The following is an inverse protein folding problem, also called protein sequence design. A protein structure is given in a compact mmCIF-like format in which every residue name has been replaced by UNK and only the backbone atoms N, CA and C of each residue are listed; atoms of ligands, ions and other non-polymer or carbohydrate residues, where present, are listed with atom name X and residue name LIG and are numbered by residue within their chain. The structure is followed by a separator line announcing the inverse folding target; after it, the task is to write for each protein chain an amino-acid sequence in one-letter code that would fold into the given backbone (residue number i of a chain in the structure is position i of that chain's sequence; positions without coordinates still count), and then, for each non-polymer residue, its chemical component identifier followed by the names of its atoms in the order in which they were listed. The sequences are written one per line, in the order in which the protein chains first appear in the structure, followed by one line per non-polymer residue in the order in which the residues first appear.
data_IF_853769209620
#
_entry.id   IF_853769209620
#
_cell.length_a   1.000
_cell.length_b   1.000
_cell.length_c   1.000
_cell.angle_alpha   90.00
_cell.angle_beta   90.00
_cell.angle_gamma   90.00
#
_symmetry.space_group_name_H-M   'P 1'
#
loop_
_entity.id
_entity.type
_entity.pdbx_description
1 polymer ?
#
# COMPACT_ATOMS: atom_id res chain seq x y z
N UNK A 1 -17.51 -14.41 1.41
CA UNK A 1 -17.54 -14.06 -0.44
C UNK A 1 -16.50 -13.24 -0.46
N UNK A 2 -16.31 -11.91 -0.05
CA UNK A 2 -15.37 -11.05 -0.96
C UNK A 2 -13.84 -11.84 -1.11
N UNK A 3 -13.64 -12.46 0.26
CA UNK A 3 -11.95 -12.97 -0.02
C UNK A 3 -11.89 -14.05 -1.50
N UNK A 4 -13.17 -14.63 -1.24
CA UNK A 4 -13.10 -15.76 -2.19
C UNK A 4 -12.91 -14.96 -3.65
N UNK A 5 -13.93 -14.25 -3.66
CA UNK A 5 -13.72 -13.85 -5.07
C UNK A 5 -12.22 -13.39 -5.27
N UNK A 6 -11.45 -12.04 -4.42
CA UNK A 6 -10.20 -12.01 -4.92
C UNK A 6 -8.95 -13.31 -4.74
N UNK A 7 -8.89 -14.17 -3.81
CA UNK A 7 -8.55 -15.51 -4.39
C UNK A 7 -8.83 -16.21 -5.29
N UNK A 8 -9.84 -16.35 -5.44
CA UNK A 8 -10.02 -17.13 -6.83
C UNK A 8 -9.53 -16.57 -7.97
N UNK A 9 -9.91 -15.48 -8.00
CA UNK A 9 -9.27 -14.35 -9.22
C UNK A 9 -8.03 -14.35 -9.15
N UNK A 10 -7.10 -14.47 -7.93
CA UNK A 10 -5.64 -14.75 -8.18
C UNK A 10 -5.01 -15.82 -8.56
N UNK A 11 -5.88 -17.34 -8.27
CA UNK A 11 -5.53 -18.57 -9.13
C UNK A 11 -5.68 -18.81 -10.49
N UNK A 12 -6.94 -18.35 -10.96
CA UNK A 12 -7.16 -17.87 -12.38
C UNK A 12 -6.31 -16.80 -13.53
N UNK A 13 -5.15 -15.83 -12.42
CA UNK A 13 -4.16 -15.28 -12.65
C UNK A 13 -2.60 -15.95 -12.46
N UNK A 14 -2.79 -17.24 -12.43
CA UNK A 14 -1.33 -17.78 -11.74
C UNK A 14 -0.57 -17.67 -10.85
N UNK A 15 -0.96 -16.45 -9.54
CA UNK A 15 -0.48 -15.48 -8.78
C UNK A 15 -0.27 -16.75 -7.13
N UNK A 16 -0.69 -18.03 -7.75
CA UNK A 16 -0.92 -19.10 -6.86
C UNK A 16 0.06 -20.20 -6.93
N UNK A 17 1.64 -20.29 -6.57
CA UNK A 17 2.52 -21.27 -7.59
C UNK A 17 2.69 -22.26 -6.52
N UNK A 18 2.75 -22.25 -4.94
CA UNK A 18 2.74 -23.23 -4.18
C UNK A 18 2.28 -24.98 -4.65
N UNK A 19 3.07 -25.93 -4.53
CA UNK A 19 2.64 -27.02 -5.01
C UNK A 19 1.54 -28.14 -4.25
N UNK A 20 1.29 -27.28 -2.82
CA UNK A 20 0.54 -28.11 -1.88
C UNK A 20 -0.92 -27.86 -1.93
N UNK A 21 -1.20 -27.10 -3.11
CA UNK A 21 -2.77 -26.30 -3.02
C UNK A 21 -2.93 -27.02 -4.79
N UNK A 22 -3.73 -28.23 -4.61
CA UNK A 22 -4.57 -28.43 -5.97
C UNK A 22 -5.27 -27.32 -6.67
N UNK A 23 -4.12 -26.48 -7.59
CA UNK A 23 -4.61 -25.60 -8.82
C UNK A 23 -5.99 -26.14 -9.17
N UNK A 24 -5.99 -27.66 -9.80
CA UNK A 24 -6.73 -27.89 -10.74
C UNK A 24 -8.51 -27.65 -10.51
N UNK A 25 -8.45 -28.10 -8.95
CA UNK A 25 -9.94 -27.93 -8.55
C UNK A 25 -10.32 -26.63 -8.03
N UNK A 26 -8.78 -26.05 -7.69
CA UNK A 26 -9.34 -24.09 -7.56
C UNK A 26 -9.42 -23.19 -8.70
N UNK A 27 -9.32 -23.99 -9.93
CA UNK A 27 -9.28 -22.88 -11.20
C UNK A 27 -10.90 -23.04 -12.02
N UNK A 28 -11.47 -24.34 -11.28
CA UNK A 28 -13.05 -24.74 -11.86
C UNK A 28 -13.92 -23.71 -10.96
N UNK A 29 -13.54 -22.35 -9.81
CA UNK A 29 -14.37 -21.62 -9.60
C UNK A 29 -14.21 -20.40 -10.01
N UNK A 30 -15.44 -19.67 -10.25
CA UNK A 30 -15.52 -17.93 -10.87
C UNK A 30 -15.52 -17.67 -9.93
N UNK A 31 -14.54 -16.47 -10.22
CA UNK A 31 -14.48 -15.45 -8.75
C UNK A 31 -15.69 -14.19 -9.36
N UNK A 32 -16.52 -14.32 -10.34
CA UNK A 32 -17.41 -13.20 -10.20
C UNK A 32 -19.03 -14.08 -9.87
N UNK A 33 -18.92 -15.11 -9.08
CA UNK A 33 -20.07 -15.88 -8.60
C UNK A 33 -20.02 -15.14 -6.91
N UNK A 34 -18.51 -15.51 -6.61
CA UNK A 34 -18.10 -14.60 -5.22
C UNK A 34 -18.21 -13.56 -5.37
N UNK A 35 -17.77 -12.51 -6.59
CA UNK A 35 -17.63 -11.08 -6.20
C UNK A 35 -19.82 -10.77 -5.98
N UNK A 36 -20.62 -11.05 -7.24
CA UNK A 36 -21.95 -11.01 -6.89
C UNK A 36 -22.65 -10.98 -6.08
N UNK A 37 -22.30 -12.44 -5.48
CA UNK A 37 -22.81 -12.58 -4.16
C UNK A 37 -22.22 -11.56 -2.77
N UNK A 38 -21.40 -11.21 -3.03
CA UNK A 38 -20.57 -10.24 -2.34
C UNK A 38 -21.35 -9.11 -2.18
N UNK A 39 -21.77 -8.63 -3.46
CA UNK A 39 -22.36 -7.56 -3.70
C UNK A 39 -23.97 -7.55 -3.34
N UNK A 40 -24.71 -8.91 -3.55
CA UNK A 40 -26.12 -9.12 -3.57
C UNK A 40 -26.12 -9.09 -1.83
N UNK A 41 -25.09 -9.88 -0.98
CA UNK A 41 -24.94 -9.39 0.70
C UNK A 41 -25.06 -8.06 0.97
N UNK A 42 -23.98 -7.06 0.28
CA UNK A 42 -23.75 -5.61 1.02
C UNK A 42 -24.86 -5.23 0.32
N UNK A 43 -25.72 -5.22 -0.40
CA UNK A 43 -27.04 -4.98 -0.94
C UNK A 43 -27.97 -4.85 0.25
N UNK A 44 -27.97 -5.92 1.20
CA UNK A 44 -29.40 -6.30 1.71
C UNK A 44 -28.32 -5.79 3.32
N UNK A 45 -27.45 -5.44 3.58
CA UNK A 45 -27.28 -4.70 4.53
C UNK A 45 -27.94 -3.78 5.19
N UNK A 46 -28.31 -2.84 4.10
CA UNK A 46 -29.14 -1.48 4.35
C UNK A 46 -28.05 -0.52 5.11
N UNK A 47 -28.82 0.34 6.29
CA UNK A 47 -28.41 1.26 7.35
C UNK A 47 -27.11 0.67 8.00
N UNK A 48 -27.81 -0.70 8.07
CA UNK A 48 -26.76 -1.70 9.27
C UNK A 48 -25.46 -2.08 8.85
N UNK A 49 -24.95 -1.08 8.57
CA UNK A 49 -23.40 -1.45 8.08
C UNK A 49 -22.27 -1.19 9.15
N UNK A 50 -21.42 -2.22 9.46
CA UNK A 50 -20.66 -2.79 10.30
C UNK A 50 -19.21 -2.19 9.56
N UNK A 51 -18.31 -3.05 10.30
CA UNK A 51 -16.90 -2.98 10.14
C UNK A 51 -16.85 -4.09 9.20
N UNK A 52 -16.79 -5.30 8.74
CA UNK A 52 -17.15 -6.39 8.21
C UNK A 52 -17.20 -5.54 6.63
N UNK A 53 -18.31 -4.49 6.62
CA UNK A 53 -19.08 -4.40 5.34
C UNK A 53 -18.04 -3.14 4.53
N UNK A 54 -17.31 -2.17 5.45
CA UNK A 54 -16.18 -1.41 5.25
C UNK A 54 -15.23 -2.04 4.90
N UNK A 55 -14.54 -3.75 5.49
CA UNK A 55 -13.52 -4.29 4.77
C UNK A 55 -13.86 -5.39 3.12
N UNK A 56 -15.43 -5.56 3.45
CA UNK A 56 -15.83 -6.34 2.38
C UNK A 56 -15.80 -5.01 0.96
N UNK A 57 -16.44 -4.03 1.07
CA UNK A 57 -16.06 -2.83 0.30
C UNK A 57 -14.63 -2.71 -0.16
N UNK A 58 -13.55 -2.97 0.82
CA UNK A 58 -11.97 -2.37 0.41
C UNK A 58 -11.63 -4.06 -0.26
N UNK A 59 -12.10 -5.30 0.09
CA UNK A 59 -11.64 -6.22 -0.91
C UNK A 59 -12.15 -6.13 -2.20
N UNK A 60 -13.51 -5.72 -2.21
CA UNK A 60 -14.07 -5.73 -3.84
C UNK A 60 -13.55 -4.60 -4.28
N UNK A 61 -12.95 -3.47 -3.86
CA UNK A 61 -12.34 -2.73 -4.55
C UNK A 61 -10.79 -3.13 -5.47
N UNK A 62 -10.64 -4.16 -3.98
CA UNK A 62 -8.82 -4.91 -4.61
C UNK A 62 -9.61 -6.11 -5.78
N UNK A 63 -10.73 -6.45 -5.63
CA UNK A 63 -10.54 -7.52 -6.81
C UNK A 63 -11.05 -7.13 -7.92
N UNK A 64 -11.57 -5.89 -7.81
CA UNK A 64 -12.22 -4.94 -8.84
C UNK A 64 -10.68 -4.20 -9.79
N UNK A 65 -9.92 -3.82 -9.27
CA UNK A 65 -8.85 -3.20 -9.96
C UNK A 65 -7.37 -4.47 -10.42
N UNK A 66 -7.82 -5.95 -9.54
CA UNK A 66 -7.28 -6.56 -10.22
C UNK A 66 -7.68 -7.54 -11.07
N UNK A 67 -9.11 -7.18 -11.31
CA UNK A 67 -10.11 -7.42 -12.88
C UNK A 67 -10.00 -7.16 -14.04
N UNK A 68 -9.13 -5.29 -13.48
CA UNK A 68 -9.41 -3.94 -14.52
C UNK A 68 -10.52 -3.59 -14.87
N UNK A 69 -11.19 -3.79 -13.52
CA UNK A 69 -13.00 -2.97 -13.39
C UNK A 69 -12.87 -1.64 -12.74
N UNK A 70 -12.04 -0.50 -13.42
CA UNK A 70 -11.55 0.22 -12.87
C UNK A 70 -13.38 1.74 -12.08
N UNK A 71 -14.69 1.21 -12.92
CA UNK A 71 -15.59 2.04 -12.48
C UNK A 71 -15.99 1.16 -11.31
N UNK A 72 -15.49 -0.21 -11.33
CA UNK A 72 -15.70 -0.83 -9.84
C UNK A 72 -15.24 -0.44 -8.57
N UNK A 73 -13.56 -0.30 -8.80
CA UNK A 73 -12.57 0.26 -7.63
C UNK A 73 -13.36 1.39 -7.29
N UNK A 74 -13.43 2.47 -8.07
CA UNK A 74 -13.79 3.73 -7.76
C UNK A 74 -15.54 3.24 -6.99
N UNK A 75 -16.06 2.91 -7.48
CA UNK A 75 -17.50 2.57 -6.26
C UNK A 75 -17.13 2.03 -5.22
N UNK A 76 -16.61 1.08 -5.18
CA UNK A 76 -16.14 0.61 -3.72
C UNK A 76 -15.09 1.32 -2.91
N UNK A 77 -14.16 2.09 -3.60
CA UNK A 77 -13.38 2.88 -2.75
C UNK A 77 -14.20 4.10 -1.95
N UNK A 78 -15.22 4.62 -2.94
CA UNK A 78 -16.52 5.61 -2.53
C UNK A 78 -16.88 5.31 -1.46
N UNK A 79 -17.66 3.99 -1.81
CA UNK A 79 -18.53 3.46 -0.27
C UNK A 79 -17.32 3.43 1.11
N UNK A 80 -16.42 2.88 0.72
CA UNK A 80 -15.29 2.59 1.61
C UNK A 80 -14.99 3.97 2.36
N UNK A 81 -14.88 4.95 2.03
CA UNK A 81 -14.59 6.35 2.18
C UNK A 81 -15.51 7.58 3.02
N UNK A 82 -16.97 7.01 2.16
CA UNK A 82 -18.34 7.21 3.22
C UNK A 82 -18.31 6.61 4.30
N UNK A 83 -17.77 5.05 4.79
CA UNK A 83 -18.32 4.57 5.92
C UNK A 83 -17.10 5.27 7.01
N UNK A 84 -15.97 4.86 6.03
CA UNK A 84 -14.98 5.49 7.28
C UNK A 84 -15.14 6.89 7.67
N UNK A 85 -15.71 7.99 7.25
CA UNK A 85 -15.88 9.22 7.73
C UNK A 85 -17.52 8.95 8.19
N UNK A 86 -18.30 7.92 8.01
CA UNK A 86 -19.33 8.24 9.03
C UNK A 86 -19.15 7.36 10.36
N UNK A 87 -18.51 6.33 10.80
CA UNK A 87 -17.17 5.98 11.86
C UNK A 87 -16.12 6.42 12.27
N UNK A 88 -16.06 7.36 11.96
CA UNK A 88 -14.88 8.05 12.19
C UNK A 88 -13.95 7.52 12.57
N UNK A 89 -13.32 6.66 11.65
CA UNK A 89 -12.19 5.56 10.76
C UNK A 89 -11.23 6.25 10.73
N UNK A 90 -10.83 7.60 10.84
CA UNK A 90 -9.72 8.37 10.70
C UNK A 90 -8.60 8.03 12.23
N UNK A 91 -8.92 7.78 13.44
CA UNK A 91 -8.39 8.26 13.99
C UNK A 91 -7.74 6.47 14.55
N UNK A 92 -6.31 6.61 15.41
CA UNK A 92 -5.88 4.87 15.49
C UNK A 92 -6.67 4.11 15.60
N UNK A 93 -7.66 4.86 17.14
CA UNK A 93 -8.53 3.33 18.35
C UNK A 93 -9.89 2.90 17.68
N UNK A 94 -9.74 3.42 16.04
CA UNK A 94 -10.65 2.66 15.43
C UNK A 94 -10.37 1.43 14.71
N UNK A 95 -9.19 2.07 13.58
CA UNK A 95 -8.81 1.13 12.42
C UNK A 95 -7.88 0.85 12.47
N UNK A 96 -7.39 -0.47 11.34
CA UNK A 96 -6.12 -0.15 10.46
C UNK A 96 -6.50 0.42 9.02
N UNK A 97 -5.20 1.17 8.57
CA UNK A 97 -6.18 2.12 8.04
C UNK A 97 -5.04 2.39 6.62
N UNK A 98 -3.86 1.94 6.61
CA UNK A 98 -3.11 2.46 5.62
C UNK A 98 -2.77 1.63 4.14
N UNK A 99 -3.47 0.50 4.33
CA UNK A 99 -3.63 -0.39 2.74
C UNK A 99 -4.72 0.29 1.57
N UNK A 100 -5.53 1.01 2.59
CA UNK A 100 -7.03 1.52 1.46
C UNK A 100 -6.30 2.94 1.11
N UNK A 101 -5.36 3.63 1.75
CA UNK A 101 -4.54 4.63 1.52
C UNK A 101 -3.48 4.37 0.70
N UNK A 102 -2.65 3.18 0.76
CA UNK A 102 -1.53 3.05 -0.13
C UNK A 102 -1.99 2.68 -1.61
N UNK A 103 -3.67 1.93 -1.80
CA UNK A 103 -4.47 1.93 -2.78
C UNK A 103 -5.16 3.23 -3.88
N UNK A 104 -5.45 3.69 -2.76
CA UNK A 104 -6.19 5.48 -2.98
C UNK A 104 -5.05 6.24 -3.67
N UNK A 105 -3.57 6.18 -2.98
CA UNK A 105 -2.75 6.85 -3.74
C UNK A 105 -2.45 6.13 -5.03
N UNK A 106 -2.27 4.82 -4.93
CA UNK A 106 -2.04 4.25 -6.10
C UNK A 106 -2.60 4.56 -7.31
N UNK A 107 -3.80 4.36 -7.23
CA UNK A 107 -5.30 4.86 -8.08
C UNK A 107 -4.98 5.99 -8.59
N UNK A 108 -5.12 6.89 -7.98
CA UNK A 108 -4.58 8.36 -8.59
C UNK A 108 -3.09 9.17 -9.07
N UNK A 109 -2.46 7.96 -8.71
CA UNK A 109 -0.83 8.21 -9.40
C UNK A 109 -1.71 7.87 -10.77
N UNK A 110 -2.28 6.24 -11.02
CA UNK A 110 -2.30 5.87 -12.71
C UNK A 110 -3.03 6.39 -13.33
N UNK A 111 -4.56 6.71 -12.39
CA UNK A 111 -5.53 6.51 -13.51
C UNK A 111 -5.96 8.30 -13.57
N UNK A 112 -4.79 8.89 -12.78
CA UNK A 112 -4.93 10.85 -12.82
C UNK A 112 -6.32 11.02 -11.94
N UNK A 113 -6.91 10.45 -11.09
CA UNK A 113 -7.99 10.42 -10.18
C UNK A 113 -6.96 11.12 -8.97
N UNK A 114 -8.05 11.98 -8.29
CA UNK A 114 -7.77 12.16 -6.79
C UNK A 114 -7.92 11.24 -5.47
N UNK A 115 -6.71 12.03 -4.74
CA UNK A 115 -6.48 11.27 -3.64
C UNK A 115 -7.54 11.86 -2.55
N UNK A 116 -8.27 10.67 -2.35
CA UNK A 116 -9.38 11.40 -1.37
C UNK A 116 -9.21 10.95 0.61
N UNK A 117 -8.36 10.13 0.55
CA UNK A 117 -7.71 10.10 2.14
C UNK A 117 -6.64 10.46 2.27
N UNK A 118 -6.41 11.74 2.86
CA UNK A 118 -4.63 12.50 3.31
C UNK A 118 -4.27 12.13 4.17
N UNK A 119 -3.13 11.72 4.10
CA UNK A 119 -2.27 11.31 5.43
C UNK A 119 -2.46 12.68 6.40
N UNK A 120 -2.11 13.72 6.60
CA UNK A 120 -2.26 15.00 6.67
C UNK A 120 -3.74 15.24 7.74
N UNK A 121 -4.80 14.56 7.21
CA UNK A 121 -6.23 14.90 7.92
C UNK A 121 -6.22 12.85 8.71
N UNK A 122 -5.46 12.26 8.86
CA UNK A 122 -5.36 10.93 9.47
C UNK A 122 -4.69 11.05 10.83
N UNK A 123 -5.04 10.39 11.76
CA UNK A 123 -4.21 10.20 12.96
C UNK A 123 -3.87 8.60 13.13
N UNK A 124 -3.23 8.13 12.70
CA UNK A 124 -3.08 7.04 12.84
C UNK A 124 -1.52 6.03 12.57
N UNK A 125 -1.08 5.66 13.87
CA UNK A 125 0.73 5.28 13.56
C UNK A 125 0.70 4.60 13.01
N UNK A 126 2.28 3.86 12.87
CA UNK A 126 2.66 3.06 11.92
C UNK A 126 2.51 1.76 13.12
N UNK A 127 1.85 0.48 12.12
CA UNK A 127 2.22 -0.84 12.99
C UNK A 127 3.17 -1.13 13.43
N UNK A 128 3.54 -1.47 14.77
CA UNK A 128 4.32 -1.86 15.59
C UNK A 128 5.32 -3.24 14.75
N UNK A 129 6.75 -3.35 14.46
CA UNK A 129 7.45 -4.49 14.11
C UNK A 129 7.52 -5.32 15.33
N UNK A 130 7.01 -5.83 15.20
CA UNK A 130 6.57 -7.57 16.02
C UNK A 130 6.93 -8.43 14.96
N UNK A 131 6.80 -9.39 15.35
CA UNK A 131 7.52 -10.94 14.20
C UNK A 131 5.71 -11.22 14.62
N UNK A 132 4.94 -12.06 14.02
CA UNK A 132 3.75 -12.51 13.77
C UNK A 132 3.94 -13.73 15.15
N UNK A 133 4.71 -14.97 15.13
CA UNK A 133 5.24 -15.37 15.56
C UNK A 133 5.23 -15.55 17.19
N UNK A 134 5.03 -14.19 17.44
CA UNK A 134 5.24 -13.51 18.61
C UNK A 134 3.80 -12.93 19.90
N UNK A 135 3.07 -13.28 18.68
CA UNK A 135 1.20 -12.39 19.07
C UNK A 135 0.48 -14.32 18.70
N UNK A 136 0.81 -14.68 19.98
CA UNK A 136 -0.08 -16.26 20.00
C UNK A 136 -1.13 -15.60 20.79
N UNK A 137 -1.94 -16.38 19.97
CA UNK A 137 -3.82 -15.55 20.49
C UNK A 137 -3.74 -16.44 21.91
N UNK A 138 -2.71 -17.50 22.27
CA UNK A 138 -3.07 -18.40 23.45
C UNK A 138 -3.04 -17.90 25.02
N UNK A 139 -2.67 -17.08 25.25
CA UNK A 139 -2.44 -16.53 26.72
C UNK A 139 -3.21 -15.48 27.17
N UNK A 140 -4.38 -15.15 27.63
CA UNK A 140 -4.67 -14.29 28.69
C UNK A 140 -4.04 -14.12 29.90
N UNK A 141 -3.04 -14.45 30.01
CA UNK A 141 -1.88 -14.08 31.07
C UNK A 141 -0.82 -13.16 30.76
N UNK A 142 -1.30 -11.94 30.84
CA UNK A 142 0.28 -10.82 31.42
C UNK A 142 1.04 -10.64 30.35
N UNK A 143 0.64 -10.16 29.18
CA UNK A 143 1.39 -9.52 28.08
C UNK A 143 1.85 -8.34 29.28
N UNK A 144 2.88 -8.11 29.92
CA UNK A 144 3.43 -6.62 30.62
C UNK A 144 4.11 -6.08 29.26
N UNK A 145 3.63 -5.76 28.49
CA UNK A 145 4.31 -4.30 27.93
C UNK A 145 3.86 -3.39 29.05
N UNK A 146 5.13 -2.96 29.75
CA UNK A 146 4.43 -1.31 30.29
C UNK A 146 4.33 -0.23 29.59
N UNK A 147 3.42 -0.41 29.56
CA UNK A 147 2.19 1.02 29.69
C UNK A 147 2.12 1.59 31.20
N UNK A 148 3.93 1.89 31.21
CA UNK A 148 3.77 2.85 32.24
C UNK A 148 4.50 4.09 31.48
N UNK A 149 3.88 5.04 31.24
CA UNK A 149 4.17 6.10 31.58
C UNK A 149 3.88 7.30 29.83
N UNK A 150 2.58 7.69 30.32
CA UNK A 150 1.97 8.98 29.77
C UNK A 150 3.07 10.08 30.07
N UNK A 151 3.75 10.39 28.64
CA UNK A 151 4.81 12.12 29.17
C UNK A 151 3.88 13.04 28.08
N UNK A 152 3.74 13.97 28.19
CA UNK A 152 2.82 14.78 27.53
C UNK A 152 4.33 15.54 26.32
N UNK A 153 3.92 15.64 25.13
CA UNK A 153 4.43 15.97 24.30
C UNK A 153 5.76 15.32 23.46
N UNK A 154 5.63 14.96 22.58
CA UNK A 154 6.50 14.03 21.84
C UNK A 154 6.26 15.37 20.19
N UNK A 155 6.86 16.11 20.74
CA UNK A 155 7.82 17.12 19.53
C UNK A 155 9.25 16.33 19.36
N UNK A 156 9.70 16.05 18.15
CA UNK A 156 10.67 16.02 17.26
C UNK A 156 11.17 14.74 17.96
N UNK A 157 11.07 13.02 17.70
CA UNK A 157 12.02 12.42 17.43
C UNK A 157 12.55 12.24 16.09
N UNK A 158 13.91 12.63 15.47
CA UNK A 158 15.32 12.23 14.49
C UNK A 158 15.23 11.28 14.27
N UNK A 159 15.40 10.42 13.02
CA UNK A 159 15.34 8.96 12.90
C UNK A 159 17.10 8.28 13.49
N UNK A 160 17.51 9.18 14.87
CA UNK A 160 18.88 8.94 14.79
C UNK A 160 18.84 7.69 16.57
N UNK A 161 17.88 7.39 16.81
CA UNK A 161 17.60 6.59 18.38
C UNK A 161 16.81 5.45 18.03
N UNK A 162 17.58 4.78 17.40
CA UNK A 162 17.35 3.07 17.45
C UNK A 162 17.93 2.42 18.41
N UNK A 163 17.39 2.12 19.24
CA UNK A 163 17.93 1.12 20.59
C UNK A 163 17.96 -0.08 19.77
N UNK A 164 19.17 -0.21 19.93
CA UNK A 164 19.59 -1.54 19.22
C UNK A 164 19.95 -3.11 19.93
N UNK A 165 18.96 -3.68 20.41
CA UNK A 165 18.83 -4.59 20.95
C UNK A 165 17.55 -5.61 20.24
N UNK A 166 18.06 -6.34 19.20
CA UNK A 166 17.51 -7.71 18.10
C UNK A 166 16.03 -7.69 18.15
N UNK A 167 16.01 -7.11 16.62
CA UNK A 167 14.32 -7.50 16.33
C UNK A 167 13.87 -6.25 14.99
N UNK A 168 14.59 -5.27 14.78
CA UNK A 168 13.99 -4.54 14.04
C UNK A 168 14.26 -4.46 12.49
N UNK A 169 15.64 -5.00 11.92
CA UNK A 169 15.90 -5.70 10.97
C UNK A 169 15.32 -6.83 10.48
N UNK A 170 15.02 -7.50 11.32
CA UNK A 170 13.98 -9.38 10.73
C UNK A 170 12.86 -8.90 11.20
N UNK A 171 12.23 -8.13 10.42
CA UNK A 171 10.08 -8.12 10.61
C UNK A 171 9.97 -7.58 9.29
N UNK A 172 9.54 -8.57 8.69
CA UNK A 172 8.98 -8.17 7.20
C UNK A 172 8.28 -7.02 7.47
N UNK A 173 7.61 -6.44 8.49
CA UNK A 173 6.72 -5.56 8.95
C UNK A 173 7.22 -4.17 8.52
N UNK A 174 8.52 -4.03 8.57
CA UNK A 174 9.40 -2.90 8.53
C UNK A 174 9.58 -2.20 6.94
N UNK A 175 9.74 -3.43 5.75
CA UNK A 175 9.58 -3.43 4.61
C UNK A 175 8.25 -2.84 4.01
N UNK A 176 7.12 -3.49 4.80
CA UNK A 176 6.03 -2.72 4.78
C UNK A 176 5.60 -0.90 5.09
N UNK A 177 6.32 -0.74 6.22
CA UNK A 177 6.45 0.83 6.49
C UNK A 177 7.07 1.41 5.63
N UNK A 178 7.97 1.38 5.18
CA UNK A 178 8.61 1.65 4.17
C UNK A 178 8.11 1.94 2.61
N UNK A 179 7.68 0.78 2.40
CA UNK A 179 6.35 0.98 1.08
C UNK A 179 5.48 1.91 1.68
N UNK A 180 5.14 2.07 2.38
CA UNK A 180 3.74 3.33 2.91
C UNK A 180 4.32 4.38 3.05
N UNK A 181 5.42 4.42 3.61
CA UNK A 181 6.53 6.60 3.29
C UNK A 181 6.56 6.52 2.02
N UNK A 182 7.03 5.24 0.80
CA UNK A 182 6.97 5.82 -0.50
C UNK A 182 5.91 6.26 -1.29
N UNK A 183 4.83 5.92 -0.51
CA UNK A 183 3.20 6.35 -1.02
C UNK A 183 2.77 7.26 -0.19
N UNK A 184 3.44 7.84 0.84
CA UNK A 184 3.53 8.91 1.47
C UNK A 184 4.23 10.13 0.47
N UNK A 185 4.99 9.85 -0.02
CA UNK A 185 6.35 10.83 -0.52
C UNK A 185 5.79 10.87 -2.05
N UNK A 186 5.06 9.82 -3.04
CA UNK A 186 3.96 9.81 -4.14
C UNK A 186 2.96 10.89 -4.06
N UNK A 187 2.31 10.77 -2.60
CA UNK A 187 1.15 11.89 -2.67
C UNK A 187 1.55 12.83 -2.56
N UNK A 188 2.85 13.39 -1.82
CA UNK A 188 3.26 14.87 -1.84
C UNK A 188 3.61 15.11 -2.85
N UNK A 189 4.24 14.46 -3.47
CA UNK A 189 4.76 14.57 -5.00
C UNK A 189 3.63 14.94 -6.19
N UNK A 190 2.63 14.20 -5.74
CA UNK A 190 1.20 14.12 -7.24
C UNK A 190 0.71 15.60 -6.57
N UNK A 191 0.71 16.19 -5.52
CA UNK A 191 -0.50 17.33 -5.09
C UNK A 191 0.83 18.23 -5.48
N UNK A 192 2.14 18.38 -5.18
CA UNK A 192 3.04 19.83 -5.33
C UNK A 192 2.85 19.51 -6.80
N UNK A 193 3.37 18.19 -7.48
CA UNK A 193 3.70 18.55 -9.01
C UNK A 193 2.48 18.30 -10.29
N UNK A 194 1.76 17.59 -9.56
CA UNK A 194 0.27 17.51 -10.63
C UNK A 194 -0.51 18.78 -10.47
N UNK A 195 -0.27 19.68 -9.32
CA UNK A 195 -1.10 20.83 -8.95
C UNK A 195 -0.12 21.99 -9.42
N UNK A 196 1.00 22.30 -9.75
CA UNK A 196 2.14 23.34 -10.71
C UNK A 196 1.66 23.48 -12.31
N UNK A 197 1.37 21.62 -12.97
CA UNK A 197 0.80 21.73 -14.64
C UNK A 197 -0.70 22.09 -14.20
N UNK A 198 -1.49 22.45 -13.15
CA UNK A 198 -2.78 22.24 -13.20
C UNK A 198 -3.53 23.71 -13.32
N UNK A 199 -2.13 24.08 -11.97
CA UNK A 199 -2.35 25.66 -11.38
C UNK A 199 -1.59 26.59 -12.02
N UNK A 200 -0.86 26.51 -13.27
CA UNK A 200 -0.60 27.33 -13.99
C UNK A 200 -1.42 28.20 -14.70
N UNK A 201 -2.67 27.05 -15.05
CA UNK A 201 -3.87 27.68 -15.86
C UNK A 201 -5.16 28.45 -15.25
N UNK A 202 -5.04 28.28 -13.55
CA UNK A 202 -6.15 29.12 -13.06
C UNK A 202 -5.19 29.88 -11.62
N UNK A 203 -4.75 31.34 -11.78
CA UNK A 203 -4.29 31.71 -10.32
C UNK A 203 -5.76 32.30 -9.50
N UNK A 204 -6.15 31.35 -8.27
CA UNK A 204 -7.09 32.05 -8.01
C UNK A 204 -6.76 32.90 -6.40
N UNK A 205 -7.34 33.66 -5.96
CA UNK A 205 -7.25 34.60 -4.74
C UNK A 205 -6.49 33.92 -3.90
N UNK A 206 -6.28 32.47 -3.49
CA UNK A 206 -5.85 32.02 -2.57
C UNK A 206 -4.00 31.34 -2.99
N UNK A 207 -3.76 31.52 -3.58
CA UNK A 207 -2.28 31.36 -4.43
C UNK A 207 -1.16 31.81 -3.81
N UNK A 208 -2.21 33.31 -3.95
CA UNK A 208 -1.04 34.75 -3.20
C UNK A 208 -1.22 34.97 -1.59
N UNK A 209 -2.45 34.17 -1.46
CA UNK A 209 -2.57 34.54 0.71
C UNK A 209 -1.64 33.19 0.73
N UNK A 210 -1.67 32.25 0.26
CA UNK A 210 -0.67 31.44 0.93
C UNK A 210 0.40 31.05 0.47
N UNK A 211 1.12 31.60 -0.44
CA UNK A 211 2.16 31.86 -1.27
C UNK A 211 3.54 30.23 -0.86
N UNK A 212 3.29 28.90 -1.49
CA UNK A 212 3.81 28.02 -0.75
C UNK A 212 5.05 28.18 -1.22
N UNK A 213 6.11 28.76 -0.65
CA UNK A 213 7.50 29.11 -1.01
C UNK A 213 8.42 27.80 -0.71
N UNK A 214 8.17 26.26 -0.77
CA UNK A 214 8.67 25.39 -0.59
C UNK A 214 9.91 25.22 -1.87
N UNK A 215 11.44 25.19 -1.06
CA UNK A 215 12.22 25.04 -1.93
C UNK A 215 12.29 23.24 -2.68
N UNK A 216 11.71 23.10 -2.04
CA UNK A 216 11.58 21.06 -2.47
C UNK A 216 11.35 20.55 -4.11
N UNK A 217 12.40 20.59 -4.57
CA UNK A 217 12.55 19.99 -5.81
C UNK A 217 11.98 18.65 -5.99
N UNK A 218 11.70 18.26 -6.97
CA UNK A 218 11.46 16.56 -7.56
C UNK A 218 12.63 15.91 -7.11
N UNK A 219 14.16 16.57 -8.13
CA UNK A 219 15.36 16.25 -7.84
C UNK A 219 15.85 15.94 -6.26
N UNK A 220 15.51 16.80 -5.04
CA UNK A 220 15.96 16.62 -3.92
C UNK A 220 14.99 15.47 -3.32
N UNK A 221 13.96 15.13 -3.61
CA UNK A 221 12.98 14.21 -3.37
C UNK A 221 13.57 12.76 -3.68
N UNK A 222 13.87 12.72 -4.74
CA UNK A 222 14.62 11.74 -5.47
C UNK A 222 15.66 11.14 -5.32
N UNK A 223 16.39 12.19 -4.52
CA UNK A 223 17.88 11.77 -4.35
C UNK A 223 17.47 11.15 -2.64
N UNK A 224 16.15 11.98 -1.91
CA UNK A 224 15.95 11.48 -0.17
C UNK A 224 15.77 10.24 -0.30
N UNK A 225 14.75 9.99 -1.46
CA UNK A 225 14.10 8.53 -1.59
C UNK A 225 15.19 7.68 -2.02
N UNK A 226 16.61 7.85 -3.09
CA UNK A 226 17.40 6.87 -3.08
C UNK A 226 18.43 6.41 -1.77
N UNK A 227 18.55 7.49 -0.77
CA UNK A 227 19.30 7.67 0.14
C UNK A 227 18.64 6.94 1.36
N UNK A 228 17.22 6.97 1.26
CA UNK A 228 16.68 5.89 2.39
C UNK A 228 16.65 4.61 1.52
N UNK A 229 16.68 4.19 0.51
CA UNK A 229 16.43 2.84 -0.17
C UNK A 229 18.35 2.41 -0.02
N UNK A 230 19.01 3.23 0.14
CA UNK A 230 20.19 2.78 0.32
C UNK A 230 20.78 2.52 1.64
N UNK A 231 20.22 3.27 2.71
CA UNK A 231 19.95 2.48 4.13
C UNK A 231 19.26 1.41 4.45
N UNK A 232 18.74 0.64 3.49
CA UNK A 232 17.68 -0.45 3.95
C UNK A 232 18.43 -1.69 4.19
N UNK A 233 18.20 -2.57 4.72
CA UNK A 233 18.80 -3.48 4.76
C UNK A 233 18.51 -4.72 3.46
N UNK A 234 19.99 -5.34 3.68
CA UNK A 234 19.78 -6.28 1.91
C UNK A 234 19.02 -6.77 1.69
N UNK A 235 18.25 -7.61 2.68
CA UNK A 235 17.21 -8.93 2.52
C UNK A 235 15.90 -7.91 1.77
N UNK A 236 15.80 -6.86 1.98
CA UNK A 236 14.37 -5.94 1.55
C UNK A 236 15.29 -5.19 0.21
N UNK A 237 16.41 -5.52 -0.33
CA UNK A 237 16.79 -5.24 -1.41
C UNK A 237 16.87 -6.35 -3.30
N UNK A 238 16.82 -7.93 -2.35
CA UNK A 238 17.04 -8.76 -2.56
C UNK A 238 15.75 -9.59 -3.60
N UNK A 239 15.48 -9.95 -4.80
CA UNK A 239 14.20 -11.36 -4.98
C UNK A 239 15.11 -12.48 -4.72
N UNK A 240 15.02 -12.95 -3.90
CA UNK A 240 15.58 -14.47 -4.24
C UNK A 240 14.94 -15.46 -5.14
N UNK A 241 14.82 -16.61 -5.75
CA UNK A 241 14.31 -16.82 -5.88
C UNK A 241 12.82 -17.61 -5.02
N UNK A 242 11.51 -18.09 -5.66
CA UNK A 242 10.43 -18.30 -4.32
C UNK A 242 10.66 -19.88 -3.74
N UNK A 243 10.99 -20.14 -2.70
CA UNK A 243 11.22 -21.18 -1.88
C UNK A 243 10.30 -21.50 -1.07
N UNK A 244 8.77 -21.25 -1.04
CA UNK A 244 7.74 -21.86 -0.55
C UNK A 244 7.60 -21.83 0.98
N UNK A 245 9.18 -21.09 1.54
CA UNK A 245 8.59 -20.83 3.26
C UNK A 245 8.29 -19.51 3.31
N UNK A 246 7.32 -19.45 3.85
CA UNK A 246 6.72 -18.08 4.20
C UNK A 246 7.77 -17.00 4.50
N UNK A 247 8.43 -17.33 5.76
CA UNK A 247 9.23 -16.57 6.25
C UNK A 247 10.16 -15.96 5.24
N UNK A 248 10.81 -16.66 4.72
CA UNK A 248 11.74 -16.27 3.22
C UNK A 248 11.00 -15.52 2.35
N UNK A 249 9.90 -16.27 1.76
CA UNK A 249 9.27 -15.27 0.62
C UNK A 249 9.00 -13.98 0.94
N UNK A 250 8.14 -14.19 2.46
CA UNK A 250 7.85 -12.13 2.70
C UNK A 250 9.18 -11.53 2.08
N UNK A 251 10.04 -11.55 2.78
CA UNK A 251 11.00 -10.49 2.57
C UNK A 251 11.36 -10.40 0.99
N UNK A 252 11.31 -11.62 -0.27
CA UNK A 252 11.41 -11.45 -1.46
C UNK A 252 9.88 -10.50 -1.92
N UNK A 253 8.65 -10.66 -1.29
CA UNK A 253 7.40 -9.79 -1.74
C UNK A 253 8.10 -8.83 -1.40
N UNK A 254 8.57 -8.15 -0.23
CA UNK A 254 8.44 -6.94 0.07
C UNK A 254 9.74 -6.14 -1.05
N UNK A 255 10.65 -6.69 -0.94
CA UNK A 255 11.63 -6.39 -1.71
C UNK A 255 11.17 -6.34 -3.40
N UNK A 256 10.63 -6.99 -3.96
CA UNK A 256 10.15 -6.64 -5.43
C UNK A 256 9.34 -5.37 -5.06
N UNK A 257 8.05 -5.04 -3.83
CA UNK A 257 7.23 -3.90 -3.86
C UNK A 257 7.75 -3.19 -3.69
N UNK A 258 8.78 -2.52 -2.75
CA UNK A 258 9.92 -1.06 -2.72
C UNK A 258 10.49 -1.63 -4.44
N UNK A 259 10.85 -2.19 -4.84
CA UNK A 259 11.67 -1.87 -6.35
C UNK A 259 10.29 -1.31 -7.13
N UNK A 260 8.75 -1.84 -7.22
CA UNK A 260 8.07 -1.59 -8.40
C UNK A 260 7.61 0.10 -7.61
N UNK A 261 7.69 0.25 -6.27
CA UNK A 261 6.67 1.56 -5.57
C UNK A 261 8.04 2.67 -6.11
N UNK A 262 9.49 2.42 -5.55
CA UNK A 262 10.19 3.32 -6.13
C UNK A 262 10.09 3.97 -7.54
N UNK A 263 10.33 2.73 -8.56
CA UNK A 263 10.45 3.25 -9.67
C UNK A 263 9.09 3.68 -10.52
N UNK A 264 8.06 3.58 -9.90
CA UNK A 264 6.54 4.37 -9.79
C UNK A 264 6.90 5.91 -9.29
N UNK A 265 7.48 5.77 -8.21
CA UNK A 265 8.21 7.13 -7.72
C UNK A 265 8.91 7.92 -8.49
N UNK A 266 9.91 7.32 -8.90
CA UNK A 266 10.90 8.10 -10.20
C UNK A 266 9.89 8.39 -11.11
N UNK A 267 9.07 7.81 -12.13
CA UNK A 267 8.11 7.68 -12.61
C UNK A 267 7.38 9.41 -12.82
N UNK A 268 6.95 9.40 -11.61
CA UNK A 268 6.23 10.69 -11.05
C UNK A 268 7.14 11.81 -10.81
N UNK A 269 8.41 11.66 -10.37
CA UNK A 269 9.24 12.74 -10.22
C UNK A 269 9.74 13.27 -11.73
N UNK A 270 10.23 12.01 -12.46
CA UNK A 270 11.01 12.71 -13.67
C UNK A 270 9.64 13.09 -14.60
N UNK A 271 8.48 12.69 -14.63
CA UNK A 271 7.40 13.63 -15.34
C UNK A 271 6.92 14.74 -15.13
N UNK A 272 7.00 15.08 -13.81
CA UNK A 272 6.62 16.03 -13.18
C UNK A 272 7.85 17.67 -13.60
N UNK A 273 9.03 17.16 -13.85
CA UNK A 273 10.14 18.33 -13.73
C UNK A 273 10.74 18.30 -15.55
N UNK A 274 9.46 17.87 -16.52
CA UNK A 274 9.01 18.26 -18.03
C UNK A 274 10.41 17.75 -18.80
N UNK A 275 10.82 16.72 -17.96
CA UNK A 275 11.85 15.54 -18.98
C UNK A 275 12.04 15.57 -20.37
N UNK A 276 13.24 15.61 -21.30
CA UNK A 276 12.83 15.33 -22.73
C UNK A 276 12.36 13.93 -23.12
N UNK A 277 12.13 14.01 -23.93
CA UNK A 277 12.09 12.14 -24.56
C UNK A 277 13.25 11.51 -24.33
N UNK A 278 14.29 11.50 -24.08
CA UNK A 278 15.49 10.84 -24.39
C UNK A 278 15.43 10.76 -22.34
N UNK A 279 15.06 11.27 -21.85
CA UNK A 279 15.26 11.06 -20.18
C UNK A 279 14.15 10.25 -20.26
N UNK A 280 12.60 10.27 -21.16
CA UNK A 280 11.75 9.41 -20.55
C UNK A 280 12.02 7.75 -21.23
N UNK A 281 12.80 8.13 -22.17
CA UNK A 281 13.06 6.45 -22.88
C UNK A 281 14.30 5.78 -21.99
N UNK A 282 15.04 6.24 -21.49
CA UNK A 282 16.29 6.22 -20.00
C UNK A 282 15.21 5.89 -19.06
N UNK A 283 14.47 6.06 -18.03
CA UNK A 283 13.92 6.11 -17.15
C UNK A 283 12.75 4.92 -17.36
N UNK A 284 12.17 4.53 -18.35
CA UNK A 284 11.62 3.30 -19.14
C UNK A 284 12.53 2.19 -19.28
N UNK A 285 13.17 2.50 -19.71
CA UNK A 285 14.28 1.35 -20.13
C UNK A 285 14.76 0.50 -18.69
N UNK A 286 15.38 1.75 -17.17
CA UNK A 286 15.60 1.14 -16.30
C UNK A 286 14.51 0.46 -15.62
N UNK A 287 13.53 1.45 -15.38
CA UNK A 287 12.05 0.53 -14.62
C UNK A 287 11.65 -0.74 -15.48
N UNK A 288 11.86 -1.22 -17.00
CA UNK A 288 11.75 -2.40 -17.48
C UNK A 288 12.74 -3.49 -16.92
N UNK A 289 14.20 -2.63 -17.16
CA UNK A 289 14.92 -3.56 -16.51
C UNK A 289 14.99 -4.07 -14.94
N UNK A 290 15.07 -3.07 -14.06
CA UNK A 290 14.59 -3.41 -12.34
C UNK A 290 13.36 -4.39 -12.51
N UNK A 291 12.01 -3.90 -13.23
CA UNK A 291 10.85 -5.46 -13.16
C UNK A 291 11.27 -6.75 -13.73
N UNK A 292 12.43 -7.04 -14.92
CA UNK A 292 13.24 -7.88 -15.42
C UNK A 292 13.76 -8.64 -14.28
N UNK A 293 14.41 -7.78 -13.10
CA UNK A 293 15.01 -8.53 -12.29
C UNK A 293 14.53 -9.27 -11.06
N UNK A 294 13.35 -8.68 -10.96
CA UNK A 294 12.30 -9.60 -10.32
C UNK A 294 11.72 -10.92 -10.68
N UNK A 295 12.20 -12.28 -9.97
CA UNK A 295 11.27 -13.35 -10.82
C UNK A 295 9.61 -13.57 -10.56
N UNK A 296 9.20 -14.05 -11.83
CA UNK A 296 8.15 -13.84 -12.58
C UNK A 296 6.97 -14.15 -11.50
N UNK A 297 7.10 -14.78 -10.35
CA UNK A 297 6.11 -15.73 -9.56
C UNK A 297 5.59 -14.21 -8.88
N UNK A 298 6.64 -13.60 -8.35
CA UNK A 298 6.55 -12.27 -7.93
C UNK A 298 5.61 -11.13 -8.27
N UNK A 299 6.32 -11.61 -9.65
CA UNK A 299 5.22 -10.16 -10.55
C UNK A 299 4.12 -11.12 -11.05
N UNK A 300 3.87 -12.37 -10.81
CA UNK A 300 2.13 -12.79 -11.24
C UNK A 300 1.54 -12.45 -9.45
N UNK A 301 2.13 -12.98 -8.33
CA UNK A 301 1.76 -12.19 -6.99
C UNK A 301 1.56 -10.55 -7.14
N UNK A 302 2.28 -10.10 -7.87
CA UNK A 302 2.30 -8.29 -8.18
C UNK A 302 1.33 -7.51 -8.80
N UNK A 303 1.58 -8.16 -9.66
CA UNK A 303 0.89 -7.41 -11.12
C UNK A 303 -0.37 -7.02 -11.04
N UNK A 304 -0.65 -7.57 -9.74
CA UNK A 304 -2.61 -7.48 -9.22
C UNK A 304 -2.24 -7.42 -7.46
N UNK A 305 -1.43 -7.04 -7.28
CA UNK A 305 -1.23 -6.52 -5.86
C UNK A 305 -0.62 -5.42 -4.91
N UNK A 306 -1.24 -4.21 -6.23
CA UNK A 306 -0.95 -2.88 -5.54
C UNK A 306 -1.14 -2.66 -4.52
N UNK A 307 -2.26 -3.64 -3.64
CA UNK A 307 -3.04 -3.06 -2.28
C UNK A 307 -2.82 -4.06 -1.71
N UNK A 308 -2.71 -5.53 -1.26
CA UNK A 308 -2.09 -6.29 -0.33
C UNK A 308 -1.30 -7.40 0.14
N UNK A 309 -0.63 -6.82 1.06
CA UNK A 309 0.10 -8.03 1.76
C UNK A 309 -0.79 -8.61 2.69
N UNK A 310 -1.99 -8.43 2.95
CA UNK A 310 -2.67 -8.98 3.70
C UNK A 310 -3.29 -10.67 3.67
N UNK A 311 -2.47 -11.80 3.34
CA UNK A 311 -2.99 -12.90 3.76
C UNK A 311 -2.87 -13.22 5.24
N UNK A 312 -2.34 -12.44 6.35
CA UNK A 312 -1.65 -12.92 7.65
C UNK A 312 -2.86 -12.71 8.92
N UNK A 313 -3.53 -11.38 8.39
CA UNK A 313 -4.39 -10.37 9.15
C UNK A 313 -5.71 -10.54 9.24
N UNK A 314 -5.99 -11.32 8.37
CA UNK A 314 -7.71 -11.48 8.09
C UNK A 314 -8.12 -12.93 8.44
N UNK A 315 -7.19 -13.59 9.12
CA UNK A 315 -7.53 -15.19 9.37
C UNK A 315 -7.35 -14.90 10.78
N UNK A 316 -7.39 -14.60 11.37
CA UNK A 316 -7.33 -13.97 12.99
C UNK A 316 -8.92 -13.08 13.00
#
# INVERSE_FOLDING_TARGET
MAICALVTGRVRDGSVTNPRWDLSSLLWLDSNVFYLETQRQLASVGDQADVHTIRAHAILAITAIQNGRTRNLHKHLGIYHMLVDMYALHAESNWPFWSIYTLDVFQSVVWGGTIRSREQQTNVSYPIEVEDDLLNDTDDSHFNLSMTQASPGINTLSPSSRDSSSGGNDCWLFGWNFVTDLYRVLEHALTRFRGKQHCSRREGFLTDIYQEQSTVTATSVHNSAMAMYANLPENFKQTAPITYDSRKDLFGFQAANITASLQLLRIVLFTAEGASIQDRCRIASEVIAAFISIPVEYLLAKSKRLCCPWHNFWIT
#
